data_IF_998044786259
#
_entry.id   IF_998044786259
#
_cell.length_a   1.000
_cell.length_b   1.000
_cell.length_c   1.000
_cell.angle_alpha   90.00
_cell.angle_beta   90.00
_cell.angle_gamma   90.00
#
_symmetry.space_group_name_H-M   'P 1'
#
loop_
_entity.id
_entity.type
_entity.pdbx_description
1 polymer ?
#
# COMPACT_ATOMS: atom_id res chain seq x y z
N UNK A 1 -44.29 -38.11 50.52
CA UNK A 1 -44.53 -37.35 49.16
C UNK A 1 -43.46 -37.02 48.53
N UNK A 2 -42.64 -36.93 47.51
CA UNK A 2 -41.76 -36.67 47.23
C UNK A 2 -42.14 -36.14 45.63
N UNK A 3 -42.22 -35.08 45.43
CA UNK A 3 -42.30 -33.94 43.91
C UNK A 3 -40.64 -34.45 42.90
N UNK A 4 -41.51 -34.85 41.62
CA UNK A 4 -40.45 -34.82 40.80
C UNK A 4 -40.51 -33.87 39.41
N UNK A 5 -39.96 -32.86 39.72
CA UNK A 5 -40.08 -31.73 38.81
C UNK A 5 -39.65 -32.00 38.05
N UNK A 6 -39.87 -32.13 36.56
CA UNK A 6 -39.29 -32.26 35.35
C UNK A 6 -38.60 -31.20 34.67
N UNK A 7 -37.32 -30.65 34.39
CA UNK A 7 -37.25 -29.60 34.03
C UNK A 7 -36.93 -30.14 31.93
N UNK A 8 -38.01 -29.68 31.28
CA UNK A 8 -37.70 -29.48 30.12
C UNK A 8 -36.60 -28.51 29.72
N UNK A 9 -35.75 -28.76 28.62
CA UNK A 9 -34.55 -27.67 28.04
C UNK A 9 -35.21 -28.19 26.23
N UNK A 10 -35.80 -26.76 26.35
CA UNK A 10 -36.30 -26.77 24.68
C UNK A 10 -35.14 -26.29 23.88
N UNK A 11 -34.30 -26.76 23.22
CA UNK A 11 -33.13 -26.27 22.43
C UNK A 11 -33.71 -25.55 20.93
N UNK A 12 -33.86 -24.08 21.12
CA UNK A 12 -34.11 -23.61 20.17
C UNK A 12 -32.75 -23.19 19.40
N UNK A 13 -32.84 -23.88 18.12
CA UNK A 13 -32.22 -24.23 17.05
C UNK A 13 -32.03 -22.18 16.21
N UNK A 14 -31.51 -21.16 16.60
CA UNK A 14 -31.28 -20.24 16.14
C UNK A 14 -30.45 -21.17 14.85
N UNK A 15 -31.06 -20.83 13.71
CA UNK A 15 -30.55 -20.61 12.61
C UNK A 15 -29.82 -19.50 12.02
N UNK A 16 -29.05 -19.04 12.18
CA UNK A 16 -28.18 -17.90 11.91
C UNK A 16 -28.04 -17.69 10.59
N UNK A 17 -29.12 -17.44 9.30
CA UNK A 17 -28.89 -17.14 8.66
C UNK A 17 -27.54 -15.87 8.36
N UNK A 18 -26.26 -16.61 7.62
CA UNK A 18 -25.21 -15.39 7.88
C UNK A 18 -25.93 -14.54 6.53
N UNK A 19 -25.93 -13.09 6.40
CA UNK A 19 -26.30 -12.68 5.74
C UNK A 19 -24.96 -12.55 4.83
N UNK A 20 -25.43 -13.08 3.78
CA UNK A 20 -24.04 -12.85 2.26
C UNK A 20 -23.82 -11.04 2.47
N UNK A 21 -22.64 -11.03 2.45
CA UNK A 21 -22.23 -9.71 2.69
C UNK A 21 -21.97 -9.60 0.93
N UNK A 22 -23.23 -8.82 0.60
CA UNK A 22 -22.93 -8.78 -0.97
C UNK A 22 -21.44 -8.06 -1.68
N UNK A 23 -21.06 -8.79 -1.97
CA UNK A 23 -19.75 -8.65 -2.50
C UNK A 23 -19.77 -6.76 -2.49
N UNK A 24 -18.97 -6.26 -2.11
CA UNK A 24 -18.90 -4.32 -2.69
C UNK A 24 -18.14 -4.76 -3.69
N UNK A 25 -18.71 -4.26 -4.88
CA UNK A 25 -18.48 -4.71 -6.19
C UNK A 25 -17.01 -3.57 -6.62
N UNK A 26 -15.70 -4.60 -6.99
CA UNK A 26 -15.02 -4.07 -7.64
C UNK A 26 -15.09 -3.16 -7.66
N UNK A 27 -14.28 -2.13 -7.40
CA UNK A 27 -14.47 -0.41 -7.37
C UNK A 27 -12.62 -0.59 -8.38
N UNK A 28 -12.97 -0.28 -9.19
CA UNK A 28 -11.53 -0.03 -9.91
C UNK A 28 -10.15 0.52 -9.55
N UNK A 29 -9.20 -0.50 -9.02
CA UNK A 29 -8.30 -0.40 -8.36
C UNK A 29 -7.30 1.10 -9.11
N UNK A 30 -6.73 2.16 -8.47
CA UNK A 30 -6.22 2.84 -8.76
C UNK A 30 -4.71 2.38 -9.34
N UNK A 31 -3.97 2.61 -10.71
CA UNK A 31 -3.24 2.10 -10.80
C UNK A 31 -2.31 3.09 -11.72
N UNK A 32 -0.53 2.52 -11.53
CA UNK A 32 0.21 3.45 -11.93
C UNK A 32 1.13 2.92 -13.15
N UNK A 33 1.29 3.80 -14.00
CA UNK A 33 2.05 3.27 -15.53
C UNK A 33 2.90 4.47 -15.74
N UNK A 34 4.15 3.42 -16.35
CA UNK A 34 4.70 4.75 -17.15
C UNK A 34 4.51 5.35 -18.07
N UNK A 35 5.03 6.56 -18.66
CA UNK A 35 4.16 7.38 -19.41
C UNK A 35 5.45 7.94 -20.54
N UNK A 36 5.54 7.64 -21.55
CA UNK A 36 6.43 8.02 -22.67
C UNK A 36 6.01 9.20 -23.17
N UNK A 37 6.09 10.76 -22.90
CA UNK A 37 5.78 11.80 -23.68
C UNK A 37 5.98 12.20 -25.25
N UNK A 38 7.39 11.37 -25.68
CA UNK A 38 7.49 11.50 -26.82
C UNK A 38 6.69 10.60 -28.00
N UNK A 39 5.62 9.50 -27.63
CA UNK A 39 5.03 8.67 -28.14
C UNK A 39 3.81 8.74 -27.58
N UNK A 40 3.50 9.36 -26.69
CA UNK A 40 2.02 9.61 -26.05
C UNK A 40 1.43 7.97 -25.36
N UNK A 41 2.58 7.32 -25.01
CA UNK A 41 2.42 5.47 -25.09
C UNK A 41 2.64 5.20 -23.10
N UNK A 42 1.87 4.44 -23.19
CA UNK A 42 1.67 4.20 -20.96
C UNK A 42 2.24 2.71 -21.70
N UNK A 43 3.55 2.21 -20.59
CA UNK A 43 3.45 0.86 -20.11
C UNK A 43 3.69 0.56 -18.53
N UNK A 44 3.33 -0.56 -18.77
CA UNK A 44 2.90 -1.20 -16.93
C UNK A 44 4.32 -0.63 -15.78
N UNK A 45 3.95 -1.17 -15.45
CA UNK A 45 5.50 -0.95 -14.57
C UNK A 45 4.63 -2.99 -13.32
N UNK A 46 5.92 -3.41 -12.81
CA UNK A 46 6.23 -4.57 -12.17
C UNK A 46 4.21 -4.09 -11.19
N UNK A 47 3.33 -5.29 -11.10
CA UNK A 47 2.39 -4.95 -10.76
C UNK A 47 2.60 -6.68 -9.12
N UNK A 48 2.42 -5.83 -8.14
CA UNK A 48 2.26 -7.01 -7.06
C UNK A 48 1.68 -6.40 -5.73
N UNK A 49 1.94 -7.54 -4.90
CA UNK A 49 1.32 -7.60 -3.39
C UNK A 49 2.34 -6.76 -2.15
N UNK A 50 2.42 -5.89 -1.71
CA UNK A 50 3.49 -5.84 -0.35
C UNK A 50 3.04 -6.41 1.26
N UNK A 51 3.34 -6.66 2.01
CA UNK A 51 2.82 -6.83 3.40
C UNK A 51 3.50 -5.98 4.41
N UNK A 52 2.87 -4.90 4.85
CA UNK A 52 2.97 -3.37 6.00
C UNK A 52 3.44 -4.34 7.25
N UNK A 53 4.83 -4.40 7.60
CA UNK A 53 5.80 -4.65 8.81
C UNK A 53 5.11 -3.69 9.61
N UNK A 54 5.25 -3.90 11.20
CA UNK A 54 5.36 -2.49 12.14
C UNK A 54 6.47 -2.86 12.95
N UNK A 55 7.48 -2.50 13.24
CA UNK A 55 8.27 -3.19 14.06
C UNK A 55 8.61 -1.88 15.36
N UNK A 56 8.17 -3.05 16.48
CA UNK A 56 8.51 -1.70 17.93
C UNK A 56 9.47 -1.53 18.39
N UNK A 57 10.11 -0.55 18.80
CA UNK A 57 11.46 -0.91 19.21
C UNK A 57 10.92 -0.58 21.16
N UNK A 58 12.45 -1.27 21.39
CA UNK A 58 12.64 -1.65 23.20
C UNK A 58 11.34 -1.19 23.72
N UNK A 59 10.26 -1.97 24.01
CA UNK A 59 9.38 -1.96 24.92
C UNK A 59 8.35 -0.64 24.54
N UNK A 60 8.36 -0.27 23.12
CA UNK A 60 7.62 1.38 22.85
C UNK A 60 8.38 2.03 22.96
N UNK A 61 9.33 2.56 24.16
CA UNK A 61 9.81 3.54 24.25
C UNK A 61 11.23 4.53 23.20
N UNK A 62 10.97 3.30 21.51
CA UNK A 62 12.01 4.18 20.88
C UNK A 62 10.96 4.56 19.94
N UNK A 63 9.33 4.49 19.80
CA UNK A 63 8.48 4.43 19.03
C UNK A 63 8.02 3.35 17.99
N UNK A 64 7.99 3.44 16.53
CA UNK A 64 7.57 2.39 15.79
C UNK A 64 7.56 2.47 14.41
N UNK A 65 8.41 1.49 13.87
CA UNK A 65 8.73 1.92 12.35
C UNK A 65 8.01 0.86 11.60
N UNK A 66 7.14 1.35 10.10
CA UNK A 66 6.47 0.72 9.39
C UNK A 66 7.43 0.27 7.99
N UNK A 67 7.41 -0.35 7.28
CA UNK A 67 7.96 -0.64 6.10
C UNK A 67 7.24 -1.70 5.27
N UNK A 68 7.23 -1.70 4.00
CA UNK A 68 6.11 -3.03 3.08
C UNK A 68 7.04 -4.01 2.33
N UNK A 69 7.16 -5.19 2.66
CA UNK A 69 7.90 -6.35 2.21
C UNK A 69 7.12 -6.57 0.93
N UNK A 70 8.21 -6.72 -0.33
CA UNK A 70 7.81 -7.14 -1.41
C UNK A 70 8.54 -8.32 -1.81
N UNK A 71 7.90 -9.32 -2.17
CA UNK A 71 8.66 -10.51 -2.69
C UNK A 71 9.56 -10.27 -3.65
N UNK A 72 10.69 -11.35 -3.85
CA UNK A 72 11.33 -10.58 -4.97
C UNK A 72 12.73 -9.96 -4.66
N UNK A 73 13.81 -10.14 -5.12
CA UNK A 73 14.83 -9.40 -5.14
C UNK A 73 14.90 -7.80 -6.05
N UNK A 74 14.35 -8.27 -7.31
CA UNK A 74 14.57 -7.45 -8.21
C UNK A 74 13.10 -7.30 -9.14
N UNK A 75 13.20 -5.90 -9.63
CA UNK A 75 12.07 -5.92 -10.50
C UNK A 75 12.18 -6.61 -12.13
N UNK A 76 11.17 -6.51 -12.64
CA UNK A 76 11.34 -7.31 -14.11
C UNK A 76 11.35 -5.84 -14.98
N UNK A 77 10.77 -5.05 -14.58
CA UNK A 77 10.43 -3.72 -15.38
C UNK A 77 11.64 -2.70 -15.29
N UNK A 78 12.84 -2.51 -16.09
CA UNK A 78 13.74 -1.82 -16.14
C UNK A 78 14.24 -0.28 -17.00
N UNK A 79 14.26 1.19 -16.09
CA UNK A 79 13.89 2.23 -16.69
C UNK A 79 14.99 2.81 -16.96
N UNK A 80 15.31 3.62 -17.95
CA UNK A 80 16.57 5.33 -17.65
C UNK A 80 15.60 5.92 -16.71
N UNK A 81 16.72 6.60 -16.08
CA UNK A 81 16.54 7.68 -15.24
C UNK A 81 16.20 8.75 -15.96
N UNK A 82 16.17 9.46 -17.11
CA UNK A 82 15.76 10.16 -17.79
C UNK A 82 14.25 9.89 -18.22
N UNK A 83 13.74 9.28 -18.11
CA UNK A 83 12.42 8.35 -18.55
C UNK A 83 11.30 8.08 -17.25
N UNK A 84 11.87 8.60 -16.42
CA UNK A 84 10.99 8.50 -15.15
C UNK A 84 9.46 9.51 -14.99
N UNK A 85 8.68 9.41 -16.11
CA UNK A 85 7.38 9.98 -15.74
C UNK A 85 6.34 9.17 -15.52
N UNK A 86 5.39 9.31 -14.82
CA UNK A 86 4.68 8.13 -14.32
C UNK A 86 3.34 9.03 -14.23
N UNK A 87 2.06 8.03 -14.96
CA UNK A 87 0.70 8.73 -14.68
C UNK A 87 -0.18 7.24 -13.42
N UNK A 88 -1.02 8.13 -12.92
CA UNK A 88 -1.95 7.26 -11.80
C UNK A 88 -3.21 7.40 -12.28
N UNK A 89 -3.55 6.48 -12.88
CA UNK A 89 -5.07 6.50 -13.10
C UNK A 89 -6.21 6.33 -11.84
N UNK A 90 -6.52 6.92 -10.86
CA UNK A 90 -7.87 7.07 -10.19
C UNK A 90 -8.90 6.10 -10.28
N UNK A 91 -9.42 4.84 -9.26
CA UNK A 91 -10.29 4.67 -9.29
C UNK A 91 -11.64 5.41 -9.36
N UNK A 92 -13.23 5.30 -9.43
CA UNK A 92 -13.74 6.05 -9.61
C UNK A 92 -14.60 6.81 -8.45
N UNK A 93 -13.97 6.17 -7.46
CA UNK A 93 -14.28 6.59 -5.65
C UNK A 93 -13.07 7.33 -5.48
N UNK A 94 -12.26 8.04 -5.93
CA UNK A 94 -10.75 7.82 -5.78
C UNK A 94 -10.79 9.49 -6.33
N UNK A 95 -11.64 10.10 -7.85
CA UNK A 95 -11.46 11.45 -8.34
C UNK A 95 -11.78 12.27 -7.43
N UNK A 96 -10.56 13.38 -7.08
CA UNK A 96 -10.24 14.10 -6.31
C UNK A 96 -9.66 14.15 -5.04
N UNK A 97 -9.34 12.99 -4.31
CA UNK A 97 -8.78 12.88 -3.26
C UNK A 97 -7.16 12.98 -3.51
N UNK A 98 -6.35 13.57 -2.61
CA UNK A 98 -4.94 14.28 -2.42
C UNK A 98 -4.25 12.93 -2.99
N UNK A 99 -3.11 12.76 -4.19
CA UNK A 99 -2.55 11.83 -4.50
C UNK A 99 -1.48 11.25 -3.72
N UNK A 100 -1.23 12.74 -2.93
CA UNK A 100 0.14 12.20 -1.64
C UNK A 100 -0.69 11.41 -0.63
N UNK A 101 -1.83 11.42 -0.63
CA UNK A 101 -2.64 9.75 0.22
C UNK A 101 -2.80 9.14 -0.16
N UNK A 102 -2.99 9.19 -1.72
CA UNK A 102 -3.20 7.64 -2.26
C UNK A 102 -2.30 6.75 -2.93
N UNK A 103 -0.81 7.63 -3.06
CA UNK A 103 0.14 6.64 -3.64
C UNK A 103 1.21 7.24 -2.68
N UNK A 104 2.83 6.78 -2.80
CA UNK A 104 3.92 7.45 -2.32
C UNK A 104 4.92 6.34 -2.95
N UNK A 105 6.01 7.45 -3.38
CA UNK A 105 7.25 6.45 -4.21
C UNK A 105 8.41 6.28 -3.47
N UNK A 106 9.16 5.01 -3.17
CA UNK A 106 10.03 4.94 -1.75
C UNK A 106 11.29 4.16 -3.28
N UNK A 107 12.58 4.61 -2.62
CA UNK A 107 13.58 3.52 -2.78
C UNK A 107 13.94 2.36 -2.12
N UNK A 108 14.02 1.28 -2.82
CA UNK A 108 13.67 0.14 -2.38
C UNK A 108 15.00 -0.71 -1.70
N UNK A 109 15.17 -1.00 -0.38
CA UNK A 109 16.27 -1.91 0.29
C UNK A 109 16.42 -3.17 -0.06
N UNK A 110 17.25 -4.27 -0.48
CA UNK A 110 17.44 -5.44 -0.59
C UNK A 110 17.35 -6.14 0.80
N UNK A 111 16.72 -6.94 1.50
CA UNK A 111 16.87 -7.35 2.82
C UNK A 111 16.37 -8.91 2.81
N UNK A 112 17.13 -9.58 3.11
CA UNK A 112 16.69 -11.21 3.34
C UNK A 112 15.84 -11.46 2.19
N UNK A 113 16.83 -11.60 0.83
CA UNK A 113 15.62 -11.63 -0.30
C UNK A 113 14.41 -11.35 -0.83
N UNK A 114 14.24 -10.11 -0.34
CA UNK A 114 12.79 -8.92 -0.67
C UNK A 114 13.57 -7.94 -0.48
N UNK A 115 12.20 -7.17 -1.86
CA UNK A 115 12.22 -5.83 -1.77
C UNK A 115 11.61 -4.87 -0.57
N UNK A 116 12.31 -3.89 0.81
CA UNK A 116 11.63 -3.07 1.29
C UNK A 116 11.39 -1.88 1.12
N UNK A 117 10.21 -0.92 1.00
CA UNK A 117 9.55 -0.06 1.15
C UNK A 117 10.02 0.38 3.02
N UNK A 118 10.93 1.12 3.35
CA UNK A 118 11.02 1.80 4.40
C UNK A 118 9.78 2.63 4.86
N UNK A 119 8.72 3.02 4.91
CA UNK A 119 8.02 4.40 4.82
C UNK A 119 8.33 5.42 5.92
N UNK A 120 9.46 4.97 7.18
CA UNK A 120 9.50 5.53 8.34
C UNK A 120 9.62 5.34 9.63
N UNK A 121 9.78 6.35 10.36
CA UNK A 121 10.00 5.95 12.18
C UNK A 121 9.25 6.95 12.92
N UNK A 122 8.25 6.22 13.32
CA UNK A 122 7.70 7.40 14.70
C UNK A 122 7.52 6.97 15.78
N UNK A 123 8.41 8.09 16.25
CA UNK A 123 8.92 8.23 17.89
C UNK A 123 7.94 8.55 18.50
N UNK A 124 7.64 8.37 19.81
CA UNK A 124 6.44 8.31 20.90
C UNK A 124 7.43 9.99 21.16
N UNK A 125 6.85 11.00 21.52
CA UNK A 125 6.71 12.14 22.17
C UNK A 125 7.14 11.68 23.73
N UNK A 126 6.98 11.21 24.32
CA UNK A 126 6.91 10.72 25.65
C UNK A 126 8.27 11.35 26.31
N UNK A 127 8.88 11.86 25.48
CA UNK A 127 10.29 12.16 26.19
C UNK A 127 10.76 13.10 25.32
N UNK A 128 10.23 14.20 24.54
CA UNK A 128 10.36 15.52 24.02
C UNK A 128 11.11 15.52 22.82
N UNK A 129 11.75 14.95 22.31
CA UNK A 129 12.75 14.68 21.17
C UNK A 129 12.50 13.80 19.83
N UNK A 130 11.28 13.30 19.97
CA UNK A 130 10.98 12.69 19.03
C UNK A 130 10.75 12.44 17.37
N UNK A 131 12.02 12.95 16.70
CA UNK A 131 11.91 13.57 15.39
C UNK A 131 11.00 12.11 14.32
N UNK A 132 9.96 11.90 13.64
CA UNK A 132 9.71 11.37 13.19
C UNK A 132 10.42 11.59 11.12
N UNK A 133 10.55 10.81 10.78
CA UNK A 133 11.39 10.36 9.49
C UNK A 133 10.29 9.77 8.32
N UNK A 134 10.51 10.38 7.42
CA UNK A 134 9.83 10.34 5.92
C UNK A 134 10.71 9.67 5.13
N UNK A 135 10.30 8.78 4.56
CA UNK A 135 11.67 8.23 3.31
C UNK A 135 11.36 8.22 1.91
N UNK A 136 9.75 8.40 1.73
CA UNK A 136 9.19 9.18 0.36
C UNK A 136 9.92 9.65 -0.27
N UNK A 137 10.34 9.15 -2.07
CA UNK A 137 10.89 10.35 -2.81
C UNK A 137 9.40 11.22 -3.18
N UNK A 138 9.90 12.83 -2.85
CA UNK A 138 9.29 13.83 -3.38
C UNK A 138 8.40 13.69 -4.88
N UNK A 139 7.23 13.80 -5.12
CA UNK A 139 7.28 14.41 -6.37
C UNK A 139 6.41 15.19 -6.80
N UNK A 140 6.26 15.49 -8.22
CA UNK A 140 5.23 17.07 -8.34
C UNK A 140 4.36 15.70 -8.94
N UNK A 141 3.07 16.89 -9.09
CA UNK A 141 1.92 15.94 -9.33
C UNK A 141 1.38 17.03 -10.42
N UNK A 142 0.60 16.70 -11.40
CA UNK A 142 -0.18 17.54 -12.53
C UNK A 142 -1.14 16.68 -12.93
N UNK A 143 -2.37 16.88 -12.56
CA UNK A 143 -3.52 16.70 -13.11
C UNK A 143 -3.75 16.81 -14.66
N UNK A 144 -3.90 16.34 -15.15
CA UNK A 144 -4.03 15.79 -16.57
C UNK A 144 -5.66 16.24 -16.97
N UNK A 145 -6.36 14.97 -17.09
CA UNK A 145 -7.87 15.49 -16.82
C UNK A 145 -8.47 14.63 -15.54
N UNK A 146 -9.30 14.72 -15.41
CA UNK A 146 -10.34 14.06 -14.33
C UNK A 146 -9.91 12.48 -13.97
N UNK A 147 -9.56 12.10 -12.50
CA UNK A 147 -8.92 10.99 -12.66
C UNK A 147 -7.49 10.69 -12.77
N UNK A 148 -6.73 11.47 -14.08
CA UNK A 148 -5.59 10.83 -14.54
C UNK A 148 -4.45 11.72 -14.34
N UNK A 149 -3.62 11.33 -13.64
CA UNK A 149 -2.90 12.47 -12.90
C UNK A 149 -1.44 11.96 -13.28
N UNK A 150 0.04 13.23 -13.71
CA UNK A 150 1.02 12.90 -14.06
C UNK A 150 1.56 12.66 -12.71
N UNK A 151 2.33 12.14 -12.47
CA UNK A 151 3.47 12.20 -11.07
C UNK A 151 5.46 12.16 -11.68
N UNK A 152 5.72 13.03 -11.52
CA UNK A 152 7.23 13.16 -11.66
C UNK A 152 7.94 13.52 -10.35
N UNK A 153 9.28 12.65 -10.55
CA UNK A 153 10.32 12.78 -9.16
C UNK A 153 10.89 14.06 -9.54
N UNK A 154 10.99 15.07 -8.61
CA UNK A 154 11.64 16.11 -8.07
C UNK A 154 12.74 16.29 -8.24
N UNK A 155 13.87 14.95 -7.96
CA UNK A 155 14.94 14.68 -8.26
C UNK A 155 15.19 13.47 -9.49
N UNK A 156 16.03 13.63 -10.10
CA UNK A 156 16.70 12.36 -11.19
C UNK A 156 17.04 11.11 -9.75
N UNK A 157 16.42 10.15 -10.38
CA UNK A 157 16.06 9.13 -9.47
C UNK A 157 17.31 8.30 -9.80
N UNK A 158 18.32 7.53 -9.19
CA UNK A 158 19.76 7.12 -8.56
C UNK A 158 19.54 5.78 -9.69
N UNK A 159 20.26 5.11 -10.04
CA UNK A 159 20.31 3.56 -9.88
C UNK A 159 19.95 2.82 -8.57
N UNK A 160 18.79 2.09 -8.66
CA UNK A 160 18.52 1.14 -7.71
C UNK A 160 16.74 0.51 -8.20
N UNK A 161 16.51 0.21 -7.24
CA UNK A 161 14.94 -0.34 -7.20
C UNK A 161 13.83 0.85 -6.57
N UNK A 162 12.55 0.50 -7.26
CA UNK A 162 11.69 1.33 -6.76
C UNK A 162 10.23 0.90 -6.84
N UNK A 163 9.29 1.45 -5.77
CA UNK A 163 8.10 1.18 -6.07
C UNK A 163 7.14 2.24 -5.49
N UNK A 164 5.89 2.63 -6.32
CA UNK A 164 4.74 3.27 -5.79
C UNK A 164 4.13 2.28 -4.91
N UNK A 165 3.77 2.84 -3.74
CA UNK A 165 2.73 2.19 -2.70
C UNK A 165 1.57 3.08 -2.72
N UNK A 166 0.21 2.06 -3.10
CA UNK A 166 -0.73 2.57 -2.85
C UNK A 166 -1.14 2.32 -1.17
N UNK A 167 -1.67 3.24 -1.01
CA UNK A 167 -2.14 3.79 0.49
C UNK A 167 -3.61 3.58 0.25
N UNK A 168 -4.08 2.91 -0.40
CA UNK A 168 -5.47 2.34 -0.15
C UNK A 168 -5.03 0.19 0.21
N UNK A 169 -6.01 0.18 1.21
CA UNK A 169 -5.76 -1.19 1.97
C UNK A 169 -6.46 -1.89 0.67
N UNK A 170 -6.18 -2.66 0.27
CA UNK A 170 -6.89 -4.17 -0.66
C UNK A 170 -7.71 -4.31 0.19
N UNK A 171 -9.35 -3.79 0.06
CA UNK A 171 -10.49 -4.75 0.94
C UNK A 171 -10.77 -5.71 0.79
N UNK A 172 -10.06 -6.64 0.21
CA UNK A 172 -9.91 -8.38 0.08
C UNK A 172 -8.73 -8.91 0.50
N UNK A 173 -7.79 -8.16 1.26
CA UNK A 173 -6.87 -8.51 1.43
C UNK A 173 -5.96 -8.31 2.96
N UNK A 174 -7.12 -8.62 3.83
CA UNK A 174 -6.80 -8.74 5.33
C UNK A 174 -6.77 -10.27 5.48
N UNK A 175 -5.60 -10.62 5.83
CA UNK A 175 -5.39 -12.19 6.56
C UNK A 175 -5.74 -11.94 7.78
N UNK A 176 -6.31 -11.53 8.55
CA UNK A 176 -6.19 -10.90 10.51
C UNK A 176 -4.89 -10.75 10.67
N UNK A 177 -3.70 -10.86 10.34
CA UNK A 177 -2.28 -10.83 10.66
C UNK A 177 -1.73 -9.83 9.74
N UNK A 178 -1.82 -9.40 8.33
CA UNK A 178 -1.16 -8.77 7.52
C UNK A 178 -2.39 -7.85 6.99
N UNK A 179 -2.01 -6.63 6.76
CA UNK A 179 -2.94 -5.60 5.53
C UNK A 179 -1.63 -6.31 4.13
N UNK A 180 -2.24 -6.39 3.59
CA UNK A 180 -1.48 -6.13 2.00
C UNK A 180 -2.09 -5.03 1.14
N UNK A 181 -1.26 -4.09 0.36
CA UNK A 181 -1.50 -3.55 -0.08
C UNK A 181 -0.33 -3.41 -1.55
N UNK A 182 -1.41 -2.93 -2.57
CA UNK A 182 -0.71 -3.12 -4.24
C UNK A 182 0.67 -2.24 -4.39
N UNK A 183 1.88 -2.41 -5.12
CA UNK A 183 2.49 -1.75 -5.31
C UNK A 183 3.32 -1.97 -6.99
N UNK A 184 3.60 -1.02 -7.38
CA UNK A 184 3.94 -0.97 -9.15
C UNK A 184 5.40 -0.36 -9.05
N UNK A 185 6.45 -1.64 -9.37
CA UNK A 185 7.60 -1.97 -8.60
C UNK A 185 8.24 -1.41 -10.21
N UNK A 186 9.46 -1.34 -9.84
CA UNK A 186 10.44 -1.29 -11.35
C UNK A 186 12.21 -0.43 -10.74
N UNK A 187 12.83 -0.73 -11.78
CA UNK A 187 14.50 -0.56 -11.41
C UNK A 187 14.91 0.52 -12.25
N UNK A 188 15.62 1.35 -11.78
CA UNK A 188 16.47 2.29 -12.62
C UNK A 188 17.83 1.83 -12.53
N UNK A 189 18.14 1.77 -14.08
CA UNK A 189 19.80 1.10 -14.24
C UNK A 189 20.47 2.15 -14.39
#
# INVERSE_FOLDING_TARGET
MKKIILLAFVLFSATIKAQDIASYGKAPSSEVKLYHPATDKQSGLESTGAIRKQKKKLGGFGGVSFSYEIKGEKSTVRLNADSAIFVLQQGTGMVGMDISMTIRLFKLEIKNGKRVAVEGEYKSSLLGTGKTTDTKIVTRNKQLKEGLTQIVPEKKLEKGEYAFVSSMMDGNNYDGKNTKYTVYAFAID
#
